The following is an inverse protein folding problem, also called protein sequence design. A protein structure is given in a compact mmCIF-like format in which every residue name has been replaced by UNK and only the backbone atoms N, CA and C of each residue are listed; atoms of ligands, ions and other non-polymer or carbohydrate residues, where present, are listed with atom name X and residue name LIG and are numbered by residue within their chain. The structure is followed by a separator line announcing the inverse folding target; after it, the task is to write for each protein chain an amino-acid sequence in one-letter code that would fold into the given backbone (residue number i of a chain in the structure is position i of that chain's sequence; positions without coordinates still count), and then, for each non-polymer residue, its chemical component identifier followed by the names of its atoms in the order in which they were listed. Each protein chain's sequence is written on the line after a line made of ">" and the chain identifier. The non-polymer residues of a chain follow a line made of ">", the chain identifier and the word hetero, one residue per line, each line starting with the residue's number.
data_IF_224164566446
#
_entry.id   IF_224164566446
#
_cell.length_a   1.000
_cell.length_b   1.000
_cell.length_c   1.000
_cell.angle_alpha   90.00
_cell.angle_beta   90.00
_cell.angle_gamma   90.00
#
_symmetry.space_group_name_H-M   'P 1'
#
loop_
_entity.id
_entity.type
_entity.pdbx_description
1 polymer ?
#
# COMPACT_ATOMS: atom_id res chain seq x y z
N UNK A 1 4.61 -2.47 -3.54
CA UNK A 1 4.47 -3.76 -4.19
C UNK A 1 2.99 -4.77 -3.69
N UNK A 2 2.61 -5.45 -4.53
CA UNK A 2 1.32 -5.96 -3.84
C UNK A 2 1.91 -7.50 -2.45
N UNK A 3 1.45 -7.75 -1.42
CA UNK A 3 2.04 -9.01 -0.82
C UNK A 3 2.45 -10.12 -1.40
N UNK A 4 1.27 -10.63 -2.40
CA UNK A 4 1.74 -11.92 -2.83
C UNK A 4 2.77 -11.85 -3.94
N UNK A 5 2.65 -10.74 -4.49
CA UNK A 5 4.13 -10.42 -5.27
C UNK A 5 5.20 -10.55 -4.76
N UNK A 6 5.27 -9.84 -3.76
CA UNK A 6 6.40 -9.91 -2.39
C UNK A 6 6.91 -11.41 -1.99
N UNK A 7 5.70 -12.04 -1.83
CA UNK A 7 5.85 -13.79 -1.92
C UNK A 7 6.01 -14.38 -2.61
N UNK A 8 6.33 -13.73 -4.20
CA UNK A 8 6.57 -14.86 -5.34
C UNK A 8 5.25 -15.50 -6.09
N UNK A 9 4.11 -15.67 -5.15
CA UNK A 9 3.07 -15.46 -6.30
C UNK A 9 2.61 -15.20 -7.26
N UNK A 10 1.84 -15.95 -8.05
CA UNK A 10 1.54 -15.20 -9.61
C UNK A 10 1.03 -13.97 -9.13
N UNK A 11 1.14 -12.84 -10.71
CA UNK A 11 0.16 -11.55 -10.48
C UNK A 11 -1.01 -12.07 -10.68
N UNK A 12 -1.71 -10.70 -10.11
CA UNK A 12 -3.40 -11.14 -10.08
C UNK A 12 -4.16 -9.99 -10.34
N UNK A 13 -5.63 -9.79 -10.95
CA UNK A 13 -6.05 -8.29 -10.75
C UNK A 13 -6.08 -7.66 -9.07
N UNK A 14 -5.99 -8.58 -7.99
CA UNK A 14 -5.53 -7.99 -6.54
C UNK A 14 -4.38 -7.39 -6.74
N UNK A 15 -3.14 -7.51 -7.22
CA UNK A 15 -2.25 -6.52 -7.45
C UNK A 15 -2.12 -5.25 -7.91
N UNK A 16 -3.41 -5.19 -8.73
CA UNK A 16 -3.56 -4.24 -9.63
C UNK A 16 -4.02 -3.33 -8.45
N UNK A 17 -5.28 -3.63 -7.69
CA UNK A 17 -5.91 -3.08 -6.59
C UNK A 17 -5.01 -2.58 -5.70
N UNK A 18 -4.46 -3.22 -5.43
CA UNK A 18 -3.47 -2.99 -4.01
C UNK A 18 -2.55 -1.64 -4.50
N UNK A 19 -1.63 -2.24 -6.00
CA UNK A 19 -1.31 -0.52 -6.12
C UNK A 19 -1.72 0.41 -6.50
N UNK A 20 -3.27 0.50 -7.03
CA UNK A 20 -4.27 1.43 -7.28
C UNK A 20 -4.25 2.38 -5.91
N UNK A 21 -4.45 1.49 -4.53
CA UNK A 21 -4.52 2.23 -3.05
C UNK A 21 -3.34 2.50 -2.72
N UNK A 22 -2.04 2.22 -3.66
CA UNK A 22 -1.12 2.79 -2.88
C UNK A 22 -0.67 4.12 -3.68
N UNK A 23 -0.98 4.47 -4.69
CA UNK A 23 -0.73 5.28 -5.90
C UNK A 23 -1.72 6.62 -4.99
N UNK A 24 -3.13 5.94 -4.79
CA UNK A 24 -4.41 6.98 -4.21
C UNK A 24 -3.95 7.78 -2.69
N UNK A 25 -2.84 6.92 -1.83
CA UNK A 25 -2.41 7.48 -1.11
C UNK A 25 -1.35 8.43 -1.12
N UNK A 26 -0.40 8.01 -2.12
CA UNK A 26 0.74 8.73 -2.64
C UNK A 26 0.04 10.49 -3.05
N UNK A 27 -0.97 10.05 -3.76
CA UNK A 27 -1.80 11.56 -4.10
C UNK A 27 -2.59 12.05 -2.72
N UNK A 28 -3.07 11.51 -1.84
CA UNK A 28 -2.96 12.30 -0.49
C UNK A 28 -2.09 12.90 0.51
N UNK A 29 -1.08 12.07 0.46
CA UNK A 29 0.52 12.50 1.03
C UNK A 29 1.47 13.19 0.54
N UNK A 30 1.34 13.29 -0.60
CA UNK A 30 2.38 13.86 -1.52
C UNK A 30 3.58 13.52 -1.20
N UNK A 31 3.60 12.82 -0.85
CA UNK A 31 4.99 11.70 -0.08
C UNK A 31 4.53 10.41 -0.65
N UNK A 32 6.36 9.63 -0.85
CA UNK A 32 6.52 8.24 -1.48
C UNK A 32 6.35 8.05 -0.20
N UNK A 33 5.67 6.24 -0.56
CA UNK A 33 5.25 5.21 0.32
C UNK A 33 6.62 4.78 1.08
N UNK A 34 6.49 5.12 2.02
CA UNK A 34 7.39 4.16 3.39
C UNK A 34 8.90 5.12 2.84
N UNK A 35 8.80 6.47 2.67
CA UNK A 35 10.31 6.87 2.34
C UNK A 35 10.83 7.53 3.52
N UNK A 36 10.31 7.09 4.45
CA UNK A 36 11.12 7.17 6.18
C UNK A 36 12.40 5.34 6.36
N UNK A 37 11.76 4.35 5.67
CA UNK A 37 12.80 2.98 5.49
C UNK A 37 13.38 2.84 4.32
N UNK A 38 14.08 2.05 5.16
CA UNK A 38 14.72 1.31 3.73
C UNK A 38 13.98 0.56 3.15
N UNK A 39 14.01 0.50 1.26
CA UNK A 39 13.27 -0.44 0.28
C UNK A 39 14.00 -2.00 0.59
N UNK A 40 13.97 -2.44 1.63
CA UNK A 40 14.60 -3.83 1.63
C UNK A 40 13.99 -5.21 2.06
N UNK A 41 14.26 -6.42 2.41
CA UNK A 41 13.72 -7.53 3.17
C UNK A 41 13.03 -7.82 4.25
N UNK A 42 12.94 -6.53 5.06
CA UNK A 42 12.56 -6.43 6.74
C UNK A 42 11.26 -5.64 5.62
N UNK A 43 11.31 -4.46 5.28
CA UNK A 43 10.15 -3.54 5.05
C UNK A 43 9.36 -4.74 3.97
N UNK A 44 9.72 -5.38 3.10
CA UNK A 44 8.60 -6.73 2.37
C UNK A 44 8.08 -7.16 3.29
N UNK A 45 8.96 -7.91 4.58
CA UNK A 45 8.29 -8.91 5.63
C UNK A 45 7.10 -8.06 6.39
N UNK A 46 7.22 -6.56 6.47
CA UNK A 46 6.55 -6.04 7.07
C UNK A 46 5.05 -5.72 6.24
N UNK A 47 5.43 -5.74 4.86
CA UNK A 47 4.02 -5.22 4.14
C UNK A 47 3.36 -6.03 4.54
N UNK A 48 4.02 -7.95 3.85
CA UNK A 48 3.60 -9.25 4.10
C UNK A 48 2.59 -9.47 5.55
N UNK A 49 3.05 -8.78 6.63
CA UNK A 49 2.22 -8.63 7.65
C UNK A 49 1.09 -8.09 7.75
N UNK A 50 1.33 -7.10 7.42
CA UNK A 50 -0.43 -6.14 6.90
C UNK A 50 0.30 -4.64 7.00
N UNK A 51 1.53 -4.18 7.21
CA UNK A 51 2.05 -3.15 7.21
C UNK A 51 1.53 -2.00 5.92
N UNK A 52 0.51 -0.74 6.46
CA UNK A 52 0.29 0.11 5.76
C UNK A 52 0.69 1.29 5.60
N UNK A 53 0.89 2.16 4.69
CA UNK A 53 1.20 3.28 4.62
C UNK A 53 -0.10 4.32 5.82
N UNK A 54 0.31 5.28 6.58
CA UNK A 54 -0.41 5.95 7.85
C UNK A 54 -1.71 6.70 6.78
N UNK A 55 -2.62 6.54 7.23
CA UNK A 55 -3.74 6.98 6.61
C UNK A 55 -3.00 8.89 6.81
N UNK A 56 -3.52 10.03 6.06
CA UNK A 56 -2.89 11.62 6.27
C UNK A 56 -4.24 11.97 6.70
N UNK A 57 -4.10 12.81 7.33
CA UNK A 57 -5.01 13.59 8.62
C UNK A 57 -5.54 14.73 7.36
N UNK A 58 -7.24 14.90 7.15
CA UNK A 58 -7.88 15.01 6.50
C UNK A 58 -8.32 14.49 5.22
N UNK A 59 -7.98 13.22 4.96
CA UNK A 59 -7.79 12.53 3.82
C UNK A 59 -9.52 12.33 3.73
N UNK A 60 -10.44 12.51 2.81
CA UNK A 60 -12.01 12.46 2.88
C UNK A 60 -12.29 10.78 3.33
N UNK A 61 -13.10 10.77 4.14
CA UNK A 61 -13.58 9.37 4.81
C UNK A 61 -13.43 8.52 3.56
N UNK A 62 -14.13 8.80 2.26
CA UNK A 62 -14.58 8.05 1.01
C UNK A 62 -13.31 7.34 0.41
N UNK A 63 -11.91 8.01 0.36
CA UNK A 63 -10.79 7.84 0.16
C UNK A 63 -10.45 6.85 0.80
N UNK A 64 -10.31 7.01 2.52
CA UNK A 64 -9.59 5.91 3.09
C UNK A 64 -10.31 4.50 3.08
N UNK A 65 -12.26 5.08 2.80
CA UNK A 65 -12.43 3.56 2.88
C UNK A 65 -12.51 3.07 1.26
N UNK A 66 -12.23 3.16 0.35
CA UNK A 66 -12.11 2.77 -1.01
C UNK A 66 -10.21 2.64 -0.93
N UNK A 67 -9.30 3.28 -0.34
CA UNK A 67 -7.64 2.71 0.07
C UNK A 67 -7.95 1.61 0.82
N UNK A 68 -8.20 0.96 2.04
CA UNK A 68 -8.51 0.19 2.90
C UNK A 68 -9.57 -1.11 2.02
N UNK A 69 -10.21 -0.95 1.35
CA UNK A 69 -10.92 -2.30 0.78
C UNK A 69 -9.82 -2.73 -0.78
N UNK A 70 -9.29 -1.78 -1.03
CA UNK A 70 -8.18 -2.36 -2.50
C UNK A 70 -6.67 -2.89 -1.76
N UNK A 71 -6.55 -2.62 -0.08
CA UNK A 71 -5.21 -3.50 0.48
C UNK A 71 -5.84 -4.91 0.72
N UNK A 72 -6.55 -5.49 0.26
CA UNK A 72 -7.26 -6.82 0.56
C UNK A 72 -6.94 -7.64 -0.05
#
# INVERSE_FOLDING_TARGET
>A
IAPEILRGQPYTQASNMYSFSIIMWEFTSEILPFSDKAHDFLLALSICKGKRPEIIENTPQCYINLMKKCWD
#
